data_IF_176193014945
#
_entry.id   IF_176193014945
#
_cell.length_a   1.000
_cell.length_b   1.000
_cell.length_c   1.000
_cell.angle_alpha   90.00
_cell.angle_beta   90.00
_cell.angle_gamma   90.00
#
_symmetry.space_group_name_H-M   'P 1'
#
loop_
_entity.id
_entity.type
_entity.pdbx_description
1 polymer ?
#
# COMPACT_ATOMS: atom_id res chain seq x y z
N UNK A 1 31.84 -15.08 -43.05
CA UNK A 1 31.44 -13.47 -42.17
C UNK A 1 29.95 -13.78 -41.59
N UNK A 2 29.05 -14.30 -42.33
CA UNK A 2 27.90 -13.78 -41.74
C UNK A 2 27.65 -14.61 -40.49
N UNK A 3 27.87 -15.81 -40.59
CA UNK A 3 28.01 -16.64 -38.64
C UNK A 3 28.51 -16.14 -37.56
N UNK A 4 29.51 -14.57 -37.95
CA UNK A 4 29.95 -14.25 -36.99
C UNK A 4 29.38 -12.88 -35.91
N UNK A 5 28.22 -12.59 -37.41
CA UNK A 5 27.20 -11.38 -37.43
C UNK A 5 26.14 -11.87 -36.22
N UNK A 6 25.92 -12.78 -36.76
CA UNK A 6 24.41 -13.31 -35.80
C UNK A 6 24.83 -13.91 -34.50
N UNK A 7 26.09 -14.17 -34.12
CA UNK A 7 26.22 -14.62 -32.75
C UNK A 7 26.66 -12.74 -32.03
N UNK A 8 26.67 -11.77 -32.72
CA UNK A 8 26.85 -10.81 -31.69
C UNK A 8 25.67 -9.96 -31.93
N UNK A 9 24.66 -10.13 -32.60
CA UNK A 9 23.21 -9.60 -32.44
C UNK A 9 22.17 -10.25 -32.10
N UNK A 10 22.51 -11.82 -31.57
CA UNK A 10 21.71 -12.20 -30.62
C UNK A 10 22.46 -11.89 -28.87
N UNK A 11 23.66 -12.12 -28.80
CA UNK A 11 24.36 -11.53 -27.63
C UNK A 11 23.71 -9.86 -27.65
N UNK A 12 23.31 -8.75 -28.11
CA UNK A 12 22.92 -7.98 -28.03
C UNK A 12 21.50 -7.68 -27.66
N UNK A 13 20.60 -8.99 -27.65
CA UNK A 13 19.27 -8.46 -27.40
C UNK A 13 19.29 -9.18 -25.78
N UNK A 14 20.16 -10.06 -25.39
CA UNK A 14 19.89 -10.53 -24.23
C UNK A 14 20.43 -10.01 -23.19
N UNK A 15 20.93 -8.34 -23.68
CA UNK A 15 21.69 -7.65 -22.37
C UNK A 15 20.32 -6.08 -22.35
N UNK A 16 19.24 -6.43 -22.68
CA UNK A 16 18.14 -5.41 -22.56
C UNK A 16 18.68 -5.56 -20.32
N UNK A 17 19.01 -3.87 -20.13
CA UNK A 17 19.10 -3.71 -18.94
C UNK A 17 17.15 -3.72 -18.22
N UNK A 18 17.55 -4.63 -17.12
CA UNK A 18 16.27 -4.72 -16.46
C UNK A 18 16.77 -3.08 -15.56
N UNK A 19 15.99 -2.29 -16.28
CA UNK A 19 15.95 -1.18 -15.94
C UNK A 19 15.32 -1.47 -14.22
N UNK A 20 16.73 -1.67 -13.41
CA UNK A 20 16.14 -1.73 -11.58
C UNK A 20 16.16 0.17 -11.41
N UNK A 21 14.49 0.53 -11.51
CA UNK A 21 14.19 1.72 -11.16
C UNK A 21 14.97 2.16 -9.60
N UNK A 22 16.08 2.39 -9.83
CA UNK A 22 16.53 3.35 -8.61
C UNK A 22 15.95 3.70 -7.61
N UNK A 23 15.40 3.89 -7.03
CA UNK A 23 14.59 4.90 -5.97
C UNK A 23 15.34 6.55 -6.26
N UNK A 24 14.99 7.21 -6.55
CA UNK A 24 15.76 8.56 -7.27
C UNK A 24 16.27 9.43 -6.21
N UNK A 25 15.50 9.28 -4.59
CA UNK A 25 15.46 10.06 -3.33
C UNK A 25 14.87 9.48 -2.28
N UNK A 26 16.05 9.27 -1.15
CA UNK A 26 15.60 8.91 0.13
C UNK A 26 15.21 10.24 1.01
N UNK A 27 14.18 10.80 1.61
CA UNK A 27 13.67 11.64 2.07
C UNK A 27 13.41 11.15 3.58
N UNK A 28 14.34 12.18 4.59
CA UNK A 28 13.72 11.77 5.80
C UNK A 28 12.76 13.21 6.53
N UNK A 29 11.48 12.77 6.69
CA UNK A 29 10.76 13.48 7.43
C UNK A 29 10.24 13.82 8.62
N UNK A 30 10.52 14.91 9.35
CA UNK A 30 10.78 15.04 10.47
C UNK A 30 9.31 15.05 11.38
N UNK A 31 9.16 14.34 12.57
CA UNK A 31 7.87 14.48 13.16
C UNK A 31 7.93 15.92 14.02
N UNK A 32 7.48 16.56 13.44
CA UNK A 32 7.22 18.15 14.92
C UNK A 32 6.53 18.17 15.97
N UNK A 33 5.59 17.24 15.73
CA UNK A 33 4.88 17.22 16.87
C UNK A 33 4.91 16.37 17.97
N UNK A 34 4.35 17.02 19.30
CA UNK A 34 4.52 16.38 20.79
C UNK A 34 4.55 14.68 20.54
N UNK A 35 3.25 15.06 19.67
CA UNK A 35 2.53 12.99 19.89
C UNK A 35 3.40 12.54 18.79
N UNK A 36 4.66 12.80 18.17
CA UNK A 36 5.48 11.90 17.80
C UNK A 36 6.79 11.53 18.80
N UNK A 37 6.39 10.50 19.38
CA UNK A 37 7.63 9.86 20.28
C UNK A 37 9.05 10.16 19.94
N UNK A 38 9.85 11.19 20.32
CA UNK A 38 11.10 11.35 19.66
C UNK A 38 11.84 10.03 19.90
N UNK A 39 12.11 9.49 20.44
CA UNK A 39 12.89 8.21 20.35
C UNK A 39 12.46 7.62 19.30
N UNK A 40 11.64 7.64 18.24
CA UNK A 40 11.17 7.22 17.24
C UNK A 40 12.17 7.38 15.53
N UNK A 41 12.59 8.53 15.98
CA UNK A 41 12.83 9.09 14.90
C UNK A 41 12.14 9.94 13.67
N UNK A 42 12.76 10.29 12.74
CA UNK A 42 12.14 10.69 11.33
C UNK A 42 11.48 10.06 11.23
N UNK A 43 10.84 10.12 9.92
CA UNK A 43 10.02 9.03 8.85
C UNK A 43 10.65 8.89 7.91
N UNK A 44 11.25 7.60 7.56
CA UNK A 44 11.81 7.68 6.49
C UNK A 44 10.99 7.32 5.34
N UNK A 45 11.34 7.90 3.97
CA UNK A 45 10.46 7.73 2.85
C UNK A 45 11.32 7.14 1.38
N UNK A 46 11.02 6.51 0.43
CA UNK A 46 12.07 6.16 -0.84
C UNK A 46 10.90 6.66 -2.15
N UNK A 47 11.50 7.36 -3.05
CA UNK A 47 10.46 8.38 -3.49
C UNK A 47 11.04 8.06 -5.34
N UNK A 48 10.40 7.54 -6.12
CA UNK A 48 10.66 6.85 -7.30
C UNK A 48 9.74 8.04 -8.30
N UNK A 49 10.46 8.67 -8.46
CA UNK A 49 9.83 9.58 -9.87
C UNK A 49 8.89 9.07 -10.57
N UNK A 50 7.54 9.63 -11.18
CA UNK A 50 6.59 9.02 -12.09
C UNK A 50 6.31 10.80 -13.61
N UNK A 51 5.54 10.45 -14.26
CA UNK A 51 4.70 11.66 -15.17
C UNK A 51 4.51 12.16 -13.97
N UNK A 52 4.73 13.87 -14.75
CA UNK A 52 4.19 14.73 -14.10
C UNK A 52 2.97 15.05 -13.36
N UNK A 53 2.42 14.65 -14.35
CA UNK A 53 0.81 15.07 -14.97
C UNK A 53 -0.26 14.13 -14.53
N UNK A 54 0.47 12.35 -14.16
CA UNK A 54 -0.20 11.89 -13.00
C UNK A 54 -0.29 12.10 -11.64
N UNK A 55 -0.74 11.13 -10.86
CA UNK A 55 -1.28 11.44 -9.09
C UNK A 55 0.11 10.73 -8.95
N UNK A 56 0.21 10.77 -7.50
CA UNK A 56 1.44 10.01 -6.79
C UNK A 56 1.04 9.36 -5.92
N UNK A 57 1.07 8.38 -5.51
CA UNK A 57 1.08 7.20 -4.44
C UNK A 57 1.69 7.46 -3.26
N UNK A 58 1.44 7.38 -2.02
CA UNK A 58 2.13 6.97 -0.83
C UNK A 58 1.65 5.59 -0.57
N UNK A 59 2.78 5.01 -0.38
CA UNK A 59 2.58 3.41 -0.32
C UNK A 59 2.96 2.77 1.06
N UNK A 60 2.07 1.99 2.03
CA UNK A 60 2.66 1.54 3.17
C UNK A 60 2.52 0.04 3.14
N UNK A 61 3.83 -0.40 3.65
CA UNK A 61 4.30 -1.92 3.24
C UNK A 61 3.86 -2.97 4.31
N UNK A 62 3.37 -4.13 3.91
CA UNK A 62 2.64 -5.20 5.10
C UNK A 62 4.03 -5.30 5.80
N UNK A 63 3.69 -5.84 7.17
CA UNK A 63 4.70 -6.75 8.32
C UNK A 63 5.89 -5.91 8.62
N UNK A 64 7.09 -6.49 8.60
CA UNK A 64 8.37 -5.64 8.60
C UNK A 64 8.78 -5.19 7.03
N UNK A 65 8.29 -4.07 6.35
CA UNK A 65 8.87 -3.79 5.52
C UNK A 65 9.98 -3.15 5.60
N UNK A 66 11.38 -3.18 4.83
CA UNK A 66 11.45 -2.38 3.97
C UNK A 66 11.52 -1.66 2.75
N UNK A 67 12.61 -1.28 2.37
CA UNK A 67 11.90 -0.32 0.74
C UNK A 67 12.29 -1.94 -0.04
N UNK A 68 13.30 -3.29 0.25
CA UNK A 68 13.61 -3.94 -0.64
C UNK A 68 12.49 -5.10 -0.52
N UNK A 69 11.28 -5.10 0.10
CA UNK A 69 10.90 -6.11 0.83
C UNK A 69 9.42 -5.93 -0.54
N UNK A 70 9.03 -7.74 -0.69
CA UNK A 70 8.29 -8.48 -1.82
C UNK A 70 6.74 -7.66 -1.16
N UNK A 71 6.45 -6.75 -0.35
CA UNK A 71 5.59 -6.29 -0.21
C UNK A 71 5.61 -4.82 -0.67
N UNK A 72 6.66 -4.21 -1.42
CA UNK A 72 6.60 -3.16 -2.36
C UNK A 72 6.43 -3.41 -3.91
N UNK A 73 6.62 -4.36 -3.95
CA UNK A 73 6.58 -5.06 -5.40
C UNK A 73 5.42 -4.55 -6.39
N UNK A 74 4.61 -5.19 -5.66
CA UNK A 74 2.79 -5.32 -6.35
C UNK A 74 2.83 -3.57 -7.24
N UNK A 75 3.45 -2.19 -6.08
CA UNK A 75 3.21 -1.10 -6.44
C UNK A 75 4.58 -0.62 -7.30
N UNK A 76 5.57 -0.90 -7.01
CA UNK A 76 6.84 -0.72 -7.85
C UNK A 76 6.83 -0.73 -9.24
N UNK A 77 5.94 -1.87 -9.87
CA UNK A 77 5.84 -1.76 -11.40
C UNK A 77 5.07 -0.55 -11.86
N UNK A 78 4.61 0.13 -11.06
CA UNK A 78 3.35 1.62 -11.75
C UNK A 78 4.75 2.85 -11.22
N UNK A 79 5.74 2.42 -10.86
CA UNK A 79 7.39 3.69 -10.45
C UNK A 79 7.50 3.94 -12.67
N UNK A 80 7.42 5.08 -12.31
CA UNK A 80 7.82 5.81 -14.01
C UNK A 80 6.67 6.54 -14.66
N UNK A 81 5.22 5.88 -14.07
CA UNK A 81 3.97 5.73 -14.28
C UNK A 81 3.50 6.92 -13.47
N UNK A 82 3.19 6.84 -12.11
CA UNK A 82 3.24 7.58 -10.84
C UNK A 82 4.17 7.68 -10.33
N UNK A 83 4.12 8.79 -9.39
CA UNK A 83 5.32 9.52 -8.41
C UNK A 83 4.89 8.27 -6.99
N UNK A 84 5.86 7.01 -7.49
CA UNK A 84 5.79 6.07 -5.95
C UNK A 84 6.21 6.31 -4.71
N UNK A 85 5.63 6.55 -3.45
CA UNK A 85 6.38 6.97 -1.97
C UNK A 85 6.14 6.15 -1.28
N UNK A 86 7.03 5.27 -0.99
CA UNK A 86 7.05 4.33 -0.20
C UNK A 86 7.63 5.11 1.12
N UNK A 87 6.92 4.39 1.67
CA UNK A 87 7.04 4.74 3.89
C UNK A 87 7.57 3.07 4.56
N UNK A 88 8.77 3.14 4.46
CA UNK A 88 9.25 2.07 5.62
C UNK A 88 8.16 1.79 6.89
N UNK A 89 8.30 0.59 6.66
CA UNK A 89 7.19 0.63 8.23
C UNK A 89 7.31 1.26 9.74
N UNK A 90 6.76 2.24 10.09
CA UNK A 90 7.14 2.85 11.16
C UNK A 90 7.11 1.59 12.22
N UNK A 91 8.86 2.12 12.32
CA UNK A 91 9.74 1.09 13.17
C UNK A 91 9.31 0.86 14.21
N UNK A 92 8.74 1.49 14.83
CA UNK A 92 8.51 0.78 16.75
C UNK A 92 7.56 -0.12 16.92
N UNK A 93 6.65 -0.42 15.82
CA UNK A 93 5.38 -1.52 16.14
C UNK A 93 5.81 -2.25 16.20
N UNK A 94 6.95 -3.18 16.12
CA UNK A 94 7.81 -4.11 15.72
C UNK A 94 8.70 -4.77 17.24
N UNK A 95 9.42 -3.56 17.77
CA UNK A 95 10.47 -3.97 18.80
C UNK A 95 9.81 -4.43 20.31
N UNK A 96 8.84 -4.15 20.24
CA UNK A 96 8.06 -4.29 21.32
C UNK A 96 7.09 -5.79 21.87
N UNK A 97 7.72 -7.00 21.67
CA UNK A 97 7.32 -7.70 21.72
C UNK A 97 6.07 -8.17 22.95
N UNK A 98 6.19 -7.07 23.78
CA UNK A 98 4.90 -7.04 24.61
C UNK A 98 3.57 -6.32 24.22
N UNK A 99 3.47 -5.98 22.74
CA UNK A 99 2.13 -5.01 22.70
C UNK A 99 1.90 -6.08 21.86
N UNK A 100 0.78 -7.22 22.54
CA UNK A 100 -0.06 -8.14 22.14
C UNK A 100 -1.08 -7.77 21.39
N UNK A 101 -0.56 -7.43 19.90
CA UNK A 101 -1.44 -7.24 18.82
C UNK A 101 -0.72 -5.83 17.73
N UNK A 102 -0.64 -6.28 16.51
CA UNK A 102 -0.23 -5.87 16.10
C UNK A 102 -1.11 -4.61 14.98
N UNK A 103 -2.20 -4.97 14.92
CA UNK A 103 -2.97 -3.92 14.60
C UNK A 103 -3.61 -2.90 15.66
N UNK A 104 -3.35 -2.77 16.98
CA UNK A 104 -3.32 -1.93 17.87
C UNK A 104 -2.20 -1.04 17.38
N UNK A 105 -1.23 -0.97 16.93
CA UNK A 105 0.25 0.01 16.88
C UNK A 105 -0.32 0.86 15.74
N UNK A 106 -1.30 0.34 15.04
CA UNK A 106 -1.76 1.05 13.59
C UNK A 106 -2.28 2.29 14.02
N UNK A 107 -3.20 2.22 15.03
CA UNK A 107 -3.63 3.33 15.52
C UNK A 107 -3.32 4.24 16.64
N UNK A 108 -1.48 4.14 16.61
CA UNK A 108 -1.32 5.20 18.05
C UNK A 108 -0.69 6.18 16.79
N UNK A 109 -1.20 7.54 18.03
CA UNK A 109 -1.12 8.92 17.41
C UNK A 109 -0.14 8.83 17.00
N UNK A 110 1.01 8.68 17.04
CA UNK A 110 2.15 9.05 17.15
C UNK A 110 2.58 8.46 15.04
N UNK A 111 1.87 7.23 14.63
CA UNK A 111 1.58 6.63 13.94
C UNK A 111 0.93 7.13 12.77
N UNK A 112 -0.44 7.64 13.71
CA UNK A 112 -1.29 8.70 12.61
C UNK A 112 -0.44 9.92 11.96
N UNK A 113 0.02 11.28 13.20
CA UNK A 113 0.49 11.96 12.91
C UNK A 113 1.77 11.68 11.68
N UNK A 114 2.69 10.90 12.06
CA UNK A 114 3.75 10.94 10.93
C UNK A 114 3.32 10.73 9.53
N UNK A 115 2.43 9.79 9.24
CA UNK A 115 1.56 9.51 8.07
C UNK A 115 0.62 10.96 7.70
N UNK A 116 0.08 11.57 8.28
CA UNK A 116 -0.41 12.98 7.93
C UNK A 116 1.07 13.53 7.34
N UNK A 117 2.11 13.71 8.24
CA UNK A 117 2.97 14.68 7.67
C UNK A 117 3.98 14.01 6.26
N UNK A 118 3.90 12.89 6.49
CA UNK A 118 4.29 12.28 4.87
C UNK A 118 3.09 12.83 3.54
N UNK A 119 1.74 13.21 4.06
CA UNK A 119 0.89 12.87 2.63
C UNK A 119 1.19 14.87 2.45
N UNK A 120 1.20 15.21 3.71
CA UNK A 120 1.52 17.17 3.90
C UNK A 120 2.71 17.21 3.02
N UNK A 121 3.80 16.49 3.18
CA UNK A 121 5.08 17.18 2.99
C UNK A 121 4.95 16.95 1.35
N UNK A 122 4.75 15.39 1.02
CA UNK A 122 4.24 15.21 -0.93
C UNK A 122 3.46 15.84 -1.36
N UNK A 123 2.56 16.30 -0.69
CA UNK A 123 1.39 16.84 -1.39
C UNK A 123 1.94 18.38 -1.39
N UNK A 124 3.03 18.92 -0.76
CA UNK A 124 3.60 20.09 -1.08
C UNK A 124 4.36 20.26 -2.22
N UNK A 125 5.27 19.17 -2.00
CA UNK A 125 6.45 18.87 -3.02
C UNK A 125 5.75 18.80 -4.25
N UNK A 126 4.72 18.00 -4.66
CA UNK A 126 4.50 17.73 -5.95
C UNK A 126 3.24 18.12 -6.64
N UNK A 127 3.03 19.19 -5.77
CA UNK A 127 1.30 19.69 -5.91
C UNK A 127 0.84 18.97 -6.87
N UNK A 128 0.27 17.64 -6.57
CA UNK A 128 -0.13 16.70 -7.27
C UNK A 128 -1.64 16.13 -6.26
N UNK A 129 -2.83 15.37 -7.43
CA UNK A 129 -3.69 14.37 -6.43
C UNK A 129 -2.57 13.59 -5.78
N UNK A 130 -2.85 13.13 -3.98
CA UNK A 130 -1.84 12.15 -3.38
C UNK A 130 -3.51 11.06 -3.13
N UNK A 131 -2.91 9.74 -3.53
CA UNK A 131 -3.65 8.25 -3.62
C UNK A 131 -2.75 7.64 -2.38
N UNK A 132 -3.54 7.23 -1.27
CA UNK A 132 -2.95 6.39 0.14
C UNK A 132 -3.07 5.09 -0.24
N UNK A 133 -1.87 4.57 -0.48
CA UNK A 133 -1.99 2.39 -0.48
C UNK A 133 -1.41 1.90 0.37
N UNK A 134 -1.97 0.69 0.50
CA UNK A 134 -0.98 -0.16 1.73
C UNK A 134 -1.61 -1.32 1.33
N UNK A 135 -0.88 -2.48 1.48
CA UNK A 135 -0.43 -3.88 1.48
C UNK A 135 -1.17 -4.52 2.90
N UNK A 136 -1.87 -5.78 3.18
CA UNK A 136 -1.14 -6.79 4.45
C UNK A 136 -1.61 -6.01 5.67
N UNK A 137 -0.59 -5.63 6.30
CA UNK A 137 -0.53 -4.73 7.69
C UNK A 137 -0.63 -3.11 7.49
N UNK A 138 -0.16 -2.83 6.02
CA UNK A 138 -0.62 -1.49 5.69
C UNK A 138 -1.87 -0.89 5.65
N UNK A 139 -2.78 -1.91 5.22
CA UNK A 139 -4.44 -1.40 5.37
C UNK A 139 -4.63 -1.28 7.09
N UNK A 140 -4.32 -1.87 7.59
CA UNK A 140 -4.74 -1.11 9.14
C UNK A 140 -4.03 0.69 9.23
N UNK A 141 -2.81 0.32 9.18
CA UNK A 141 -2.10 1.95 8.87
C UNK A 141 -3.48 3.11 8.15
N UNK A 142 -3.51 2.81 7.27
CA UNK A 142 -4.33 3.25 5.92
C UNK A 142 -5.61 3.60 6.50
N UNK A 143 -6.38 3.28 7.94
CA UNK A 143 -7.05 3.25 8.70
C UNK A 143 -6.86 4.11 9.88
N UNK A 144 -5.84 3.78 9.91
CA UNK A 144 -5.53 5.15 11.15
C UNK A 144 -5.00 6.29 10.47
N UNK A 145 -4.34 6.46 9.50
CA UNK A 145 -4.51 7.83 8.75
C UNK A 145 -5.81 8.72 8.46
N UNK A 146 -6.83 8.00 8.23
CA UNK A 146 -7.98 8.47 7.49
C UNK A 146 -8.70 8.89 8.89
N UNK A 147 -8.18 8.42 10.17
CA UNK A 147 -9.47 8.26 11.49
C UNK A 147 -9.05 9.24 12.34
N UNK A 148 -10.71 10.23 12.18
CA UNK A 148 -10.32 10.98 12.81
C UNK A 148 -11.93 11.74 13.29
N UNK A 149 -11.79 12.84 13.32
CA UNK A 149 -13.64 13.53 13.51
C UNK A 149 -13.90 14.81 12.41
N UNK A 150 -15.18 15.21 12.53
CA UNK A 150 -15.72 16.01 11.58
C UNK A 150 -15.05 17.33 11.02
N UNK A 151 -14.31 17.98 12.01
CA UNK A 151 -13.03 18.95 11.73
C UNK A 151 -11.85 18.62 11.17
N UNK A 152 -11.37 17.50 11.19
CA UNK A 152 -10.21 17.45 10.81
C UNK A 152 -9.98 17.05 9.42
N UNK A 153 -10.89 15.70 9.27
CA UNK A 153 -11.39 14.82 7.98
C UNK A 153 -10.27 14.55 7.40
N UNK A 154 -9.28 13.79 7.91
CA UNK A 154 -7.48 13.37 7.06
C UNK A 154 -8.08 12.84 5.86
N UNK A 155 -9.07 12.65 5.76
CA UNK A 155 -9.59 11.87 4.01
C UNK A 155 -9.17 13.31 3.14
N UNK A 156 -9.48 14.52 3.44
CA UNK A 156 -9.53 15.65 2.05
C UNK A 156 -8.20 15.81 2.00
N UNK A 157 -7.12 15.21 2.43
CA UNK A 157 -5.58 14.80 1.91
C UNK A 157 -5.66 14.42 0.94
N UNK A 158 -6.41 13.19 0.90
CA UNK A 158 -6.30 11.99 0.20
C UNK A 158 -7.31 12.40 -1.72
N UNK A 159 -6.47 12.06 -2.51
CA UNK A 159 -7.48 11.47 -3.91
C UNK A 159 -8.33 10.42 -4.11
N UNK A 160 -7.75 9.53 -3.12
CA UNK A 160 -7.80 8.66 -3.42
C UNK A 160 -7.52 7.24 -2.53
N UNK A 161 -8.11 6.09 -2.40
CA UNK A 161 -7.42 5.15 -1.39
C UNK A 161 -7.13 3.84 -2.17
N UNK A 162 -6.36 3.08 -1.58
CA UNK A 162 -5.88 1.65 -2.01
C UNK A 162 -5.67 1.01 -1.36
N UNK A 163 -6.62 -0.66 -0.98
CA UNK A 163 -6.08 -1.15 -0.05
C UNK A 163 -5.86 -2.60 -0.98
N UNK A 164 -4.66 -3.25 -0.67
CA UNK A 164 -4.08 -4.42 -1.24
C UNK A 164 -4.02 -5.35 0.11
N UNK A 165 -4.96 -6.51 0.10
CA UNK A 165 -4.92 -7.62 0.44
C UNK A 165 -4.60 -7.03 2.77
N UNK A 166 -5.47 -6.28 2.93
CA UNK A 166 -5.47 -5.70 4.30
C UNK A 166 -5.85 -7.00 4.92
N UNK A 167 -4.67 -7.01 6.07
CA UNK A 167 -4.94 -7.51 7.50
C UNK A 167 -6.13 -6.90 8.21
N UNK A 168 -7.25 -7.35 8.44
CA UNK A 168 -8.28 -6.81 8.87
C UNK A 168 -9.43 -7.97 9.99
N UNK A 169 -8.73 -8.82 9.90
CA UNK A 169 -9.40 -10.08 10.86
C UNK A 169 -8.44 -10.37 11.74
N UNK A 170 -8.69 -10.91 12.56
CA UNK A 170 -8.40 -12.29 13.49
C UNK A 170 -9.09 -13.28 13.24
N UNK A 171 -8.62 -14.73 12.74
CA UNK A 171 -9.26 -15.65 12.91
C UNK A 171 -8.95 -16.31 14.43
N UNK A 172 -9.85 -16.55 15.16
CA UNK A 172 -10.22 -17.10 16.62
C UNK A 172 -11.01 -18.27 16.57
N UNK A 173 -10.86 -19.52 16.51
CA UNK A 173 -11.75 -20.67 16.61
C UNK A 173 -12.56 -20.74 15.20
N UNK A 174 -11.90 -20.57 14.15
CA UNK A 174 -12.43 -20.74 12.78
C UNK A 174 -13.61 -19.40 12.47
N UNK A 175 -13.78 -18.68 13.36
CA UNK A 175 -14.73 -17.61 13.12
C UNK A 175 -13.63 -16.29 12.86
N UNK A 176 -14.07 -15.51 11.79
CA UNK A 176 -13.85 -14.68 11.34
C UNK A 176 -13.81 -13.08 12.12
N UNK A 177 -13.33 -12.51 12.25
CA UNK A 177 -13.84 -11.34 13.29
C UNK A 177 -12.54 -10.15 12.72
N UNK A 178 -13.58 -9.30 11.80
CA UNK A 178 -12.96 -7.69 11.38
C UNK A 178 -12.77 -7.10 12.65
N UNK A 179 -11.46 -6.70 12.85
CA UNK A 179 -10.67 -6.05 13.86
C UNK A 179 -10.46 -4.49 13.71
N UNK A 180 -10.98 -4.26 12.60
CA UNK A 180 -10.89 -2.64 12.11
C UNK A 180 -11.65 -1.65 12.75
N UNK A 181 -10.97 -1.08 13.43
CA UNK A 181 -12.27 0.45 14.38
C UNK A 181 -12.69 1.46 13.46
N UNK A 182 -13.63 1.23 12.95
CA UNK A 182 -14.05 1.89 11.91
C UNK A 182 -15.06 2.84 12.17
N UNK A 183 -15.14 3.03 13.62
CA UNK A 183 -15.53 3.66 14.72
C UNK A 183 -14.73 4.80 14.83
N UNK A 184 -13.48 4.77 14.71
CA UNK A 184 -12.52 6.05 14.71
C UNK A 184 -12.93 6.64 13.27
N UNK A 185 -13.50 6.86 12.58
CA UNK A 185 -13.61 7.56 11.39
C UNK A 185 -14.85 7.80 11.66
N UNK A 186 -14.93 9.17 12.17
CA UNK A 186 -16.57 10.28 12.30
C UNK A 186 -16.70 10.43 11.81
N UNK A 187 -16.41 10.78 10.56
CA UNK A 187 -16.99 11.73 9.51
C UNK A 187 -17.19 10.40 8.56
N UNK A 188 -18.23 11.11 7.19
CA UNK A 188 -18.10 10.82 6.08
C UNK A 188 -17.55 11.06 5.07
N UNK A 189 -16.67 9.86 4.12
CA UNK A 189 -15.84 9.99 3.11
C UNK A 189 -16.78 10.15 1.86
N UNK A 190 -15.94 10.99 1.33
CA UNK A 190 -16.14 11.09 -0.29
C UNK A 190 -14.93 10.31 -1.41
N UNK A 191 -14.31 9.32 -1.30
CA UNK A 191 -13.25 9.18 -1.93
C UNK A 191 -13.59 7.73 -2.87
N UNK A 192 -13.11 7.88 -4.11
CA UNK A 192 -13.02 6.54 -4.65
C UNK A 192 -11.66 5.61 -4.19
N UNK A 193 -12.41 4.55 -3.56
CA UNK A 193 -11.33 3.42 -2.61
C UNK A 193 -11.59 2.26 -3.49
N UNK A 194 -10.47 1.90 -3.60
CA UNK A 194 -9.75 -0.10 -4.47
C UNK A 194 -9.91 -0.80 -3.44
N UNK A 195 -10.41 -1.84 -2.91
CA UNK A 195 -9.87 -2.85 -2.37
C UNK A 195 -9.37 -4.11 -3.68
N UNK A 196 -8.47 -4.51 -3.24
CA UNK A 196 -7.82 -5.66 -4.37
C UNK A 196 -7.29 -6.73 -3.78
N UNK A 197 -7.68 -7.99 -4.06
CA UNK A 197 -7.48 -9.36 -3.33
C UNK A 197 -7.06 -10.17 -4.58
N UNK A 198 -6.20 -11.24 -4.41
CA UNK A 198 -6.01 -12.24 -5.09
C UNK A 198 -7.56 -13.33 -4.78
N UNK A 199 -8.34 -13.87 -5.65
CA UNK A 199 -9.31 -14.66 -5.34
C UNK A 199 -8.81 -15.91 -5.02
N UNK A 200 -8.04 -16.43 -4.99
CA UNK A 200 -7.60 -17.90 -4.65
C UNK A 200 -5.97 -17.41 -3.45
N UNK A 201 -6.46 -16.18 -2.72
CA UNK A 201 -5.66 -16.25 -1.29
C UNK A 201 -5.62 -17.24 -0.25
N UNK A 202 -5.11 -17.55 0.36
CA UNK A 202 -5.44 -18.51 0.95
C UNK A 202 -5.02 -18.03 2.48
N UNK A 203 -5.08 -16.99 3.02
CA UNK A 203 -4.64 -16.36 3.93
C UNK A 203 -5.65 -16.36 4.74
N UNK A 204 -5.94 -17.18 5.93
CA UNK A 204 -7.28 -16.60 7.08
C UNK A 204 -7.48 -15.26 7.23
N UNK A 205 -6.64 -14.61 7.32
CA UNK A 205 -7.22 -13.50 7.99
C UNK A 205 -7.34 -12.07 7.00
N UNK A 206 -7.14 -12.57 5.44
CA UNK A 206 -7.17 -11.81 4.39
C UNK A 206 -7.97 -12.93 3.29
N UNK A 207 -8.36 -13.61 3.56
CA UNK A 207 -9.46 -14.39 2.75
C UNK A 207 -10.39 -13.40 1.98
N UNK A 208 -10.70 -14.25 0.59
CA UNK A 208 -11.79 -13.13 -0.08
C UNK A 208 -12.89 -12.57 0.71
N UNK A 209 -13.61 -13.78 1.34
CA UNK A 209 -14.76 -13.79 1.93
C UNK A 209 -13.97 -12.51 3.24
N UNK A 210 -13.22 -12.26 3.39
CA UNK A 210 -13.10 -11.27 5.15
C UNK A 210 -12.74 -10.14 4.04
N UNK A 211 -12.33 -9.96 2.70
CA UNK A 211 -12.25 -8.39 2.21
C UNK A 211 -13.65 -8.00 1.65
N UNK A 212 -14.40 -8.88 1.29
CA UNK A 212 -15.85 -8.64 0.73
C UNK A 212 -16.44 -8.00 2.15
N UNK A 213 -16.79 -8.50 2.90
CA UNK A 213 -16.98 -8.27 4.75
C UNK A 213 -16.42 -6.83 5.04
N UNK A 214 -15.03 -6.33 4.95
CA UNK A 214 -14.14 -5.48 4.98
C UNK A 214 -14.84 -4.71 3.81
N UNK A 215 -14.40 -4.63 2.32
CA UNK A 215 -15.08 -3.42 1.66
C UNK A 215 -16.49 -2.63 2.02
N UNK A 216 -17.86 -3.95 2.49
CA UNK A 216 -19.00 -3.54 2.56
C UNK A 216 -18.74 -2.74 3.92
N UNK A 217 -18.49 -2.92 4.95
CA UNK A 217 -18.02 -1.94 6.13
C UNK A 217 -17.67 -0.51 5.71
N UNK A 218 -16.64 -0.78 5.04
CA UNK A 218 -15.95 0.76 4.34
C UNK A 218 -16.76 1.50 4.11
N UNK A 219 -17.43 0.56 2.84
CA UNK A 219 -18.43 1.57 1.78
C UNK A 219 -19.55 1.81 2.75
N UNK A 220 -19.80 1.52 3.63
CA UNK A 220 -20.83 2.04 5.00
C UNK A 220 -20.58 4.03 5.68
N UNK A 221 -19.23 3.85 5.90
CA UNK A 221 -18.25 5.30 5.97
C UNK A 221 -18.18 6.09 4.38
N UNK A 222 -18.38 5.62 3.37
CA UNK A 222 -17.99 6.98 2.24
C UNK A 222 -19.09 6.27 1.40
N UNK A 223 -19.31 8.11 1.02
CA UNK A 223 -20.26 8.28 0.00
C UNK A 223 -19.40 7.93 -1.34
N UNK A 224 -18.71 8.15 -1.59
CA UNK A 224 -17.47 8.06 -2.85
C UNK A 224 -17.83 6.33 -3.29
N UNK A 225 -17.16 5.98 -4.65
CA UNK A 225 -17.29 4.75 -4.93
C UNK A 225 -15.80 3.95 -4.23
N UNK A 226 -16.66 2.88 -3.70
CA UNK A 226 -16.04 1.60 -3.20
C UNK A 226 -15.89 0.05 -4.18
N UNK A 227 -15.09 0.01 -4.39
CA UNK A 227 -14.85 -1.26 -5.43
C UNK A 227 -13.92 -2.20 -4.79
N UNK A 228 -14.69 -3.59 -4.90
CA UNK A 228 -13.81 -4.76 -4.74
C UNK A 228 -13.37 -5.42 -5.85
N UNK A 229 -11.95 -5.82 -6.19
CA UNK A 229 -11.26 -6.27 -7.07
C UNK A 229 -10.85 -7.94 -7.09
N UNK A 230 -12.04 -8.84 -7.47
CA UNK A 230 -10.85 -9.86 -7.46
C UNK A 230 -9.80 -10.60 -8.43
N UNK A 231 -8.73 -10.15 -8.47
CA UNK A 231 -7.34 -10.57 -9.23
C UNK A 231 -7.33 -12.09 -9.94
N UNK A 232 -7.32 -12.84 -10.98
CA UNK A 232 -7.40 -14.24 -11.07
C UNK A 232 -6.25 -14.97 -12.19
N UNK A 233 -5.32 -13.63 -12.20
CA UNK A 233 -4.23 -14.52 -13.36
C UNK A 233 -2.82 -14.73 -12.10
N UNK A 234 -2.62 -15.80 -12.89
CA UNK A 234 -0.83 -16.38 -12.80
C UNK A 234 -0.93 -17.46 -11.27
N UNK A 235 -0.43 -18.40 -11.14
CA UNK A 235 -0.53 -19.34 -10.94
C UNK A 235 0.57 -19.27 -9.12
N UNK A 236 0.33 -19.55 -8.12
CA UNK A 236 1.27 -19.67 -7.12
C UNK A 236 2.37 -20.24 -7.06
N UNK A 237 4.03 -20.06 -7.17
CA UNK A 237 5.18 -21.01 -6.99
C UNK A 237 5.15 -21.86 -5.99
N UNK A 238 3.97 -21.53 -4.73
CA UNK A 238 3.67 -21.89 -3.39
C UNK A 238 3.09 -21.77 -2.93
N UNK A 239 2.53 -23.08 -2.15
CA UNK A 239 0.96 -23.80 -1.70
C UNK A 239 1.25 -22.93 -0.33
N UNK A 240 2.30 -21.90 0.17
CA UNK A 240 2.81 -21.29 2.02
C UNK A 240 1.96 -19.96 1.86
N UNK A 241 1.27 -19.51 1.75
CA UNK A 241 0.34 -18.19 1.88
C UNK A 241 1.33 -16.89 2.26
N UNK A 242 2.66 -16.95 3.16
CA UNK A 242 3.27 -16.02 3.43
C UNK A 242 4.90 -16.38 2.63
N UNK A 243 5.00 -17.04 1.76
CA UNK A 243 5.99 -17.35 1.82
C UNK A 243 6.64 -16.32 0.39
N UNK A 244 7.39 -16.05 -0.06
CA UNK A 244 7.64 -15.41 -1.71
C UNK A 244 6.69 -16.43 -2.83
N UNK A 245 6.26 -15.66 -3.52
CA UNK A 245 5.66 -16.21 -4.59
C UNK A 245 4.09 -17.13 -4.48
N UNK A 246 3.62 -16.71 -3.31
CA UNK A 246 1.95 -16.91 -3.34
C UNK A 246 1.00 -15.71 -3.62
N UNK A 247 0.59 -16.05 -3.90
CA UNK A 247 -1.34 -15.15 -4.11
C UNK A 247 -1.23 -14.19 -3.28
N UNK A 248 -0.56 -14.14 -2.02
CA UNK A 248 -0.65 -12.88 -1.04
C UNK A 248 -0.09 -11.90 -1.53
N UNK A 249 1.52 -12.12 -1.87
CA UNK A 249 2.20 -10.78 -2.45
C UNK A 249 2.36 -10.68 -3.93
N UNK A 250 1.29 -11.40 -4.76
CA UNK A 250 0.68 -11.25 -6.01
C UNK A 250 1.98 -11.14 -6.63
N UNK A 251 2.92 -12.03 -7.07
CA UNK A 251 4.31 -12.66 -7.05
C UNK A 251 4.13 -13.13 -8.93
N UNK A 252 3.30 -13.77 -8.94
CA UNK A 252 3.02 -14.22 -10.15
C UNK A 252 1.74 -13.24 -11.05
N UNK A 253 1.50 -12.25 -10.43
CA UNK A 253 0.31 -11.31 -11.39
C UNK A 253 0.31 -9.90 -11.41
N UNK A 254 1.66 -9.53 -11.21
CA UNK A 254 2.23 -8.02 -10.69
C UNK A 254 1.94 -7.10 -12.11
N UNK A 255 1.50 -7.47 -13.37
CA UNK A 255 0.94 -7.26 -14.25
C UNK A 255 -0.19 -6.87 -14.44
N UNK A 256 -1.29 -7.24 -13.92
CA UNK A 256 -2.80 -7.72 -13.37
C UNK A 256 -2.66 -6.61 -12.58
N UNK A 257 -2.33 -6.76 -11.46
CA UNK A 257 -2.08 -5.41 -10.67
C UNK A 257 -1.85 -4.16 -10.87
N UNK A 258 -0.45 -3.85 -11.78
CA UNK A 258 -0.33 -2.85 -12.52
C UNK A 258 -1.83 -2.60 -12.99
N UNK A 259 -2.26 -2.93 -14.02
CA UNK A 259 -2.97 -2.76 -15.17
C UNK A 259 -4.65 -2.22 -14.33
N UNK A 260 -4.61 -3.08 -12.81
CA UNK A 260 -6.27 -2.83 -12.79
C UNK A 260 -5.77 -1.37 -11.62
N UNK A 261 -4.84 -1.51 -10.82
CA UNK A 261 -4.33 0.02 -10.13
C UNK A 261 -4.43 1.11 -10.98
N UNK A 262 -3.65 1.00 -12.32
CA UNK A 262 -3.53 2.11 -12.97
C UNK A 262 -5.06 2.75 -13.43
N UNK A 263 -5.42 1.85 -14.44
CA UNK A 263 -6.86 2.05 -14.60
C UNK A 263 -7.75 2.84 -13.73
N UNK A 264 -7.90 2.25 -12.47
CA UNK A 264 -8.72 2.54 -11.01
C UNK A 264 -8.07 4.03 -10.89
N UNK A 265 -6.96 4.14 -10.78
CA UNK A 265 -6.38 5.72 -10.27
C UNK A 265 -6.93 6.46 -11.38
N UNK A 266 -6.70 6.45 -12.71
CA UNK A 266 -6.74 7.48 -13.63
C UNK A 266 -8.53 7.30 -14.11
N UNK A 267 -9.34 6.47 -13.99
CA UNK A 267 -10.69 6.55 -14.03
C UNK A 267 -11.14 7.31 -13.05
N UNK A 268 -10.40 7.72 -11.94
CA UNK A 268 -10.92 8.59 -10.47
C UNK A 268 -10.07 9.73 -10.54
N UNK A 269 -9.61 9.80 -10.72
CA UNK A 269 -8.58 11.28 -10.63
C UNK A 269 -9.02 12.20 -11.45
N UNK A 270 -9.75 12.61 -11.11
CA UNK A 270 -10.26 14.47 -12.01
C UNK A 270 -8.59 15.59 -11.77
#
# INVERSE_FOLDING_TARGET
MLKTIFKFIVLFFLLTPQIILAAEESIWIPCKVKECEPKWGDTKTQWYKGDKNKPAIIWYGGGKSDYTSITHQPIIKLAGEFDIIMVASPIPIISDSSTKGYPTNAYNKSNIYRMKQVAEHYKKLLNKPIWLGGISAGGPRMIGAISGDKKERPSDVYAGLIFSTPYVSKVYQGSATINIPFEKIKYEMNLPILVFQHARDLKPAQHPTVQKAFTKRLAKKNAGKTELILLTEGDPKTTSYDAAGSHHWFSTNLDEVGRVVSKFIMDNTN
#
